data_IF_944273133164
#
_entry.id   IF_944273133164
#
_cell.length_a   1.000
_cell.length_b   1.000
_cell.length_c   1.000
_cell.angle_alpha   90.00
_cell.angle_beta   90.00
_cell.angle_gamma   90.00
#
_symmetry.space_group_name_H-M   'P 1'
#
loop_
_entity.id
_entity.type
_entity.pdbx_description
1 polymer ?
#
# COMPACT_ATOMS: atom_id res chain seq x y z
N UNK A 1 32.26 23.71 62.06
CA UNK A 1 31.85 22.32 62.04
C UNK A 1 31.23 21.41 61.41
N UNK A 2 32.10 21.07 60.54
CA UNK A 2 32.71 19.48 60.46
C UNK A 2 31.52 18.87 60.70
N UNK A 3 31.33 17.62 59.70
CA UNK A 3 31.22 16.33 60.15
C UNK A 3 31.39 16.00 58.64
N UNK A 4 32.51 14.78 58.84
CA UNK A 4 32.91 13.96 57.71
C UNK A 4 32.23 12.55 57.88
N UNK A 5 32.03 11.74 57.27
CA UNK A 5 31.72 10.85 57.02
C UNK A 5 31.80 9.38 56.35
N UNK A 6 32.68 9.40 55.19
CA UNK A 6 32.67 7.71 55.84
C UNK A 6 32.45 6.82 54.26
N UNK A 7 33.39 6.42 53.54
CA UNK A 7 32.80 5.62 52.72
C UNK A 7 33.38 4.30 53.02
N UNK A 8 32.69 3.49 52.34
CA UNK A 8 33.61 1.44 52.70
C UNK A 8 33.77 1.31 51.78
N UNK A 9 35.22 0.97 51.38
CA UNK A 9 36.09 0.20 50.27
C UNK A 9 35.40 -1.49 50.93
N UNK A 10 34.92 -1.95 49.57
CA UNK A 10 35.27 -3.66 50.01
C UNK A 10 35.46 -4.29 48.89
N UNK A 11 36.63 -5.17 49.28
CA UNK A 11 37.65 -6.27 49.09
C UNK A 11 37.13 -6.54 47.75
N UNK A 12 38.33 -6.68 46.67
CA UNK A 12 38.47 -8.07 45.65
C UNK A 12 38.54 -8.82 46.08
N UNK A 13 38.39 -10.50 45.57
CA UNK A 13 38.46 -11.62 45.58
C UNK A 13 38.48 -12.15 44.03
N UNK A 14 40.06 -12.57 43.65
CA UNK A 14 39.71 -13.14 42.91
C UNK A 14 39.81 -15.20 42.77
N UNK A 15 39.12 -15.23 41.88
CA UNK A 15 39.01 -16.40 41.89
C UNK A 15 39.00 -17.23 40.09
N UNK A 16 40.15 -17.24 39.90
CA UNK A 16 40.11 -18.61 38.49
C UNK A 16 39.42 -19.24 38.66
N UNK A 17 38.85 -19.77 36.96
CA UNK A 17 38.17 -20.64 36.66
C UNK A 17 38.37 -20.48 35.08
N UNK A 18 39.33 -21.16 34.52
CA UNK A 18 39.14 -21.46 33.39
C UNK A 18 38.74 -22.83 32.79
N UNK A 19 37.87 -22.73 31.55
CA UNK A 19 37.10 -23.39 31.29
C UNK A 19 37.14 -22.89 29.82
N UNK A 20 38.07 -23.64 28.88
CA UNK A 20 38.19 -23.52 27.09
C UNK A 20 36.94 -24.48 26.57
N UNK A 21 36.13 -23.40 25.59
CA UNK A 21 35.09 -23.42 25.31
C UNK A 21 34.78 -22.85 24.08
N UNK A 22 35.99 -23.50 22.80
CA UNK A 22 35.67 -23.17 21.44
C UNK A 22 34.41 -22.77 20.97
N UNK A 23 34.32 -21.43 20.41
CA UNK A 23 33.01 -21.68 19.74
C UNK A 23 32.84 -21.97 18.61
N UNK A 24 31.72 -22.59 18.28
CA UNK A 24 31.19 -23.42 17.03
C UNK A 24 30.44 -22.52 16.32
N UNK A 25 31.18 -22.30 14.89
CA UNK A 25 30.55 -21.24 13.92
C UNK A 25 29.21 -22.14 13.56
N UNK A 26 27.97 -21.22 13.83
CA UNK A 26 26.51 -21.41 13.07
C UNK A 26 27.00 -21.56 11.18
N UNK A 27 26.90 -22.36 10.95
CA UNK A 27 26.64 -22.98 9.65
C UNK A 27 25.79 -22.40 8.52
N UNK A 28 26.53 -22.11 7.45
CA UNK A 28 25.89 -21.03 6.66
C UNK A 28 25.13 -21.64 5.80
N UNK A 29 23.37 -21.46 6.24
CA UNK A 29 22.15 -21.87 5.48
C UNK A 29 21.91 -21.19 4.24
N UNK A 30 22.77 -21.08 3.20
CA UNK A 30 22.74 -20.62 2.06
C UNK A 30 22.15 -21.89 1.24
N UNK A 31 20.98 -21.79 1.08
CA UNK A 31 19.63 -22.19 0.10
C UNK A 31 18.20 -21.56 0.46
N UNK A 32 18.08 -20.57 -0.64
CA UNK A 32 16.60 -20.31 -0.59
C UNK A 32 16.39 -18.74 -1.06
N UNK A 33 17.59 -18.87 -1.98
CA UNK A 33 17.31 -17.53 -2.86
C UNK A 33 17.02 -17.69 -4.37
N UNK A 34 16.75 -18.30 -4.92
CA UNK A 34 16.58 -18.90 -6.37
C UNK A 34 14.89 -19.20 -6.59
N UNK A 35 14.11 -18.87 -6.17
CA UNK A 35 12.61 -19.47 -7.08
C UNK A 35 11.86 -18.63 -7.21
N UNK A 36 12.05 -17.06 -7.09
CA UNK A 36 11.23 -15.99 -7.45
C UNK A 36 11.84 -15.15 -9.02
N UNK A 37 12.34 -15.52 -9.84
CA UNK A 37 12.92 -15.08 -10.87
C UNK A 37 12.58 -15.25 -11.91
N UNK A 38 11.33 -16.16 -12.28
CA UNK A 38 10.86 -16.82 -13.31
C UNK A 38 9.58 -16.66 -13.90
N UNK A 39 8.41 -15.52 -13.35
CA UNK A 39 7.66 -15.47 -13.58
C UNK A 39 6.81 -14.82 -14.66
N UNK A 40 8.29 -13.10 -14.73
CA UNK A 40 7.53 -11.83 -15.40
C UNK A 40 8.23 -12.15 -17.07
N UNK A 41 8.15 -13.57 -17.62
CA UNK A 41 8.74 -12.67 -18.82
C UNK A 41 7.79 -13.38 -20.17
N UNK A 42 6.40 -14.04 -19.84
CA UNK A 42 5.44 -13.74 -20.64
C UNK A 42 3.83 -12.88 -20.71
N UNK A 43 3.80 -11.96 -21.64
CA UNK A 43 2.58 -11.48 -22.05
C UNK A 43 3.25 -10.01 -22.55
N UNK A 44 3.96 -10.63 -23.84
CA UNK A 44 3.92 -9.39 -24.87
C UNK A 44 3.85 -9.51 -26.55
N UNK A 45 2.88 -10.39 -26.97
CA UNK A 45 2.67 -11.00 -28.08
C UNK A 45 1.68 -10.88 -28.99
N UNK A 46 0.96 -9.89 -29.73
CA UNK A 46 -0.02 -10.72 -30.59
C UNK A 46 -1.17 -10.16 -30.42
N UNK A 47 -1.62 -9.19 -31.30
CA UNK A 47 -2.75 -9.45 -31.16
C UNK A 47 -2.95 -7.91 -32.78
N UNK A 48 -2.52 -7.98 -33.90
CA UNK A 48 -2.88 -7.19 -35.22
C UNK A 48 -4.32 -8.24 -35.52
N UNK A 49 -5.23 -7.40 -35.70
CA UNK A 49 -6.12 -7.75 -36.18
C UNK A 49 -7.25 -6.94 -37.12
N UNK A 50 -7.04 -6.54 -38.45
CA UNK A 50 -7.23 -5.93 -39.56
C UNK A 50 -8.62 -5.75 -39.56
N UNK A 51 -9.29 -4.35 -40.05
CA UNK A 51 -10.18 -3.64 -40.42
C UNK A 51 -10.89 -4.59 -41.81
N UNK A 52 -12.70 -4.85 -42.08
CA UNK A 52 -13.34 -4.60 -43.00
C UNK A 52 -14.23 -3.46 -42.97
N UNK A 53 -14.57 -2.56 -43.25
CA UNK A 53 -15.58 -1.48 -43.29
C UNK A 53 -16.92 -2.42 -43.86
N UNK A 54 -18.29 -1.70 -43.03
CA UNK A 54 -19.23 -1.49 -44.03
C UNK A 54 -20.21 -0.92 -43.60
N UNK A 55 -20.64 0.40 -44.05
CA UNK A 55 -21.30 1.52 -44.07
C UNK A 55 -22.48 0.42 -44.23
N UNK A 56 -24.16 1.04 -43.63
CA UNK A 56 -25.48 1.46 -43.34
C UNK A 56 -25.90 2.53 -43.04
N UNK A 57 -26.34 3.57 -44.05
CA UNK A 57 -27.16 4.47 -43.41
C UNK A 57 -28.68 3.83 -42.64
N UNK A 58 -29.20 4.80 -42.07
CA UNK A 58 -30.08 4.78 -41.90
C UNK A 58 -30.95 6.05 -40.73
N UNK A 59 -31.60 6.53 -41.63
CA UNK A 59 -32.69 6.85 -41.49
C UNK A 59 -33.57 7.86 -40.37
N UNK A 60 -33.37 9.21 -40.23
CA UNK A 60 -33.95 10.19 -39.15
C UNK A 60 -35.21 9.72 -38.85
N UNK A 61 -35.67 9.81 -37.88
CA UNK A 61 -36.85 9.45 -36.95
C UNK A 61 -36.97 10.47 -36.33
N UNK A 62 -37.74 11.37 -36.27
CA UNK A 62 -38.11 12.73 -35.53
C UNK A 62 -39.03 12.00 -34.24
N UNK A 63 -38.13 12.46 -32.88
CA UNK A 63 -39.02 12.14 -31.71
C UNK A 63 -39.26 13.83 -30.99
N UNK A 64 -40.17 14.36 -30.02
CA UNK A 64 -40.54 15.41 -29.39
C UNK A 64 -39.30 16.23 -28.24
N UNK A 65 -39.41 16.78 -28.08
CA UNK A 65 -38.36 17.22 -27.11
C UNK A 65 -39.19 17.22 -25.32
N UNK A 66 -38.34 15.90 -24.77
CA UNK A 66 -38.35 15.67 -23.21
C UNK A 66 -37.86 16.64 -22.83
N UNK A 67 -38.65 17.39 -21.34
CA UNK A 67 -38.52 18.23 -20.51
C UNK A 67 -37.49 18.44 -19.65
N UNK A 68 -36.65 19.21 -19.58
CA UNK A 68 -35.75 18.78 -18.92
C UNK A 68 -36.36 18.58 -17.00
N UNK A 69 -35.62 17.57 -16.95
CA UNK A 69 -35.77 17.38 -15.27
C UNK A 69 -34.68 17.83 -14.81
N UNK A 70 -34.53 18.42 -13.50
CA UNK A 70 -33.77 19.88 -12.09
C UNK A 70 -32.37 18.35 -11.95
N UNK A 71 -31.17 19.40 -12.56
CA UNK A 71 -30.13 19.10 -11.76
C UNK A 71 -30.07 18.14 -10.50
N UNK A 72 -29.57 17.20 -10.11
CA UNK A 72 -28.95 16.66 -9.33
C UNK A 72 -27.51 16.90 -9.47
N UNK A 73 -27.05 17.56 -8.58
CA UNK A 73 -25.35 17.38 -8.57
C UNK A 73 -24.96 15.78 -8.43
N UNK A 74 -24.74 15.76 -9.72
CA UNK A 74 -23.73 14.17 -9.87
C UNK A 74 -22.37 14.21 -9.25
N UNK A 75 -22.08 13.62 -8.21
CA UNK A 75 -21.03 13.29 -7.82
C UNK A 75 -20.26 12.81 -8.65
N UNK A 76 -19.39 13.71 -8.96
CA UNK A 76 -18.20 13.24 -10.23
C UNK A 76 -17.46 12.75 -9.53
N UNK A 77 -17.08 11.36 -9.27
CA UNK A 77 -16.06 10.31 -9.06
C UNK A 77 -14.96 10.85 -9.70
N UNK A 78 -14.48 11.43 -9.79
CA UNK A 78 -12.45 11.85 -10.04
C UNK A 78 -11.91 10.17 -9.97
N UNK A 79 -11.93 9.52 -11.30
CA UNK A 79 -10.98 8.24 -11.45
C UNK A 79 -10.31 8.94 -11.74
N UNK A 80 -8.57 9.33 -11.17
CA UNK A 80 -7.37 9.17 -11.33
C UNK A 80 -6.94 8.06 -11.86
N UNK A 81 -6.35 8.71 -13.83
CA UNK A 81 -5.69 7.41 -14.15
C UNK A 81 -4.29 7.82 -13.61
N UNK A 82 -3.68 6.49 -12.87
CA UNK A 82 -2.25 6.45 -12.95
C UNK A 82 -1.82 5.83 -14.50
N UNK A 83 -0.15 6.62 -14.01
CA UNK A 83 0.71 6.02 -15.35
C UNK A 83 0.79 4.45 -15.14
N UNK A 84 0.52 3.80 -16.10
CA UNK A 84 0.75 2.12 -16.20
C UNK A 84 -1.02 1.73 -15.97
N UNK A 85 -2.31 2.16 -16.22
CA UNK A 85 -3.48 1.63 -16.24
C UNK A 85 -4.55 1.13 -14.95
N UNK A 86 -3.57 1.49 -14.14
CA UNK A 86 -4.52 1.02 -12.98
C UNK A 86 -5.29 1.62 -12.69
N UNK A 87 -6.79 1.55 -12.61
CA UNK A 87 -7.71 2.70 -11.81
C UNK A 87 -7.78 2.27 -10.69
N UNK A 88 -7.68 2.91 -9.84
CA UNK A 88 -8.02 3.48 -8.35
C UNK A 88 -9.44 4.23 -8.16
N UNK A 89 -9.97 3.93 -7.22
CA UNK A 89 -11.06 4.80 -6.47
C UNK A 89 -10.31 6.09 -5.91
N UNK A 90 -11.02 7.27 -6.11
CA UNK A 90 -10.89 8.37 -4.57
C UNK A 90 -10.88 8.54 -3.14
N UNK A 91 -10.35 8.39 -2.65
CA UNK A 91 -10.64 8.20 -1.00
C UNK A 91 -12.26 8.70 -0.71
N UNK A 92 -12.79 8.16 0.12
CA UNK A 92 -13.97 7.76 0.33
C UNK A 92 -13.91 8.63 1.98
N UNK A 93 -13.36 8.64 2.72
CA UNK A 93 -13.14 9.42 3.99
C UNK A 93 -12.44 10.45 4.31
N UNK A 94 -11.11 10.72 3.35
CA UNK A 94 -10.57 12.10 2.86
C UNK A 94 -10.67 12.91 1.61
N UNK A 95 -10.70 13.83 1.43
CA UNK A 95 -10.36 14.66 0.48
C UNK A 95 -8.77 14.66 0.56
N UNK A 96 -8.39 14.69 -1.44
CA UNK A 96 -7.24 14.98 -1.94
C UNK A 96 -6.72 15.79 -1.20
N UNK A 97 -6.85 17.11 -0.78
CA UNK A 97 -6.14 17.67 -0.15
C UNK A 97 -5.03 17.00 1.00
N UNK A 98 -5.95 16.28 2.13
CA UNK A 98 -6.12 15.80 3.49
C UNK A 98 -4.89 14.53 2.95
N UNK A 99 -5.05 13.81 2.18
CA UNK A 99 -4.34 12.84 1.43
C UNK A 99 -2.82 13.20 1.16
N UNK A 100 -2.80 14.42 0.62
CA UNK A 100 -1.40 14.98 0.16
C UNK A 100 -1.10 15.59 1.51
N UNK A 101 -1.52 16.41 2.33
CA UNK A 101 -1.41 16.69 3.77
C UNK A 101 -0.88 15.77 4.83
N UNK A 102 -1.32 14.65 4.52
CA UNK A 102 -1.05 13.39 5.48
C UNK A 102 0.28 12.80 4.92
N UNK A 103 0.85 13.03 3.60
CA UNK A 103 1.76 12.07 2.55
C UNK A 103 2.76 13.16 2.32
N UNK A 104 2.48 14.46 3.30
CA UNK A 104 3.83 15.32 2.97
C UNK A 104 4.96 15.39 3.44
N UNK A 105 5.28 14.43 4.60
CA UNK A 105 6.43 13.91 5.05
C UNK A 105 7.14 13.11 4.14
N UNK A 106 6.58 12.17 3.63
CA UNK A 106 7.01 10.54 2.67
C UNK A 106 7.63 11.60 1.37
N UNK A 107 6.67 12.97 1.40
CA UNK A 107 7.20 13.39 0.01
C UNK A 107 9.07 13.92 -0.04
N UNK A 108 8.66 15.01 1.53
CA UNK A 108 10.18 15.21 2.12
C UNK A 108 11.11 14.24 2.06
N UNK A 109 10.62 12.91 2.80
CA UNK A 109 11.78 12.31 3.02
C UNK A 109 12.28 11.55 1.98
N UNK A 110 11.37 11.47 0.55
CA UNK A 110 12.09 10.92 -0.66
C UNK A 110 12.33 11.72 -1.67
N UNK A 111 12.30 13.49 -1.62
CA UNK A 111 12.74 13.70 -2.48
C UNK A 111 13.45 15.39 -1.91
N UNK A 112 13.19 15.66 -0.88
CA UNK A 112 13.98 16.88 0.16
C UNK A 112 15.29 17.09 0.26
N UNK A 113 16.04 17.71 0.55
CA UNK A 113 17.41 18.19 0.40
C UNK A 113 18.52 17.19 0.54
N UNK A 114 17.79 16.17 1.16
CA UNK A 114 18.81 15.02 2.26
C UNK A 114 17.67 13.87 1.66
N UNK A 115 17.11 14.09 0.72
CA UNK A 115 16.20 12.85 0.13
C UNK A 115 16.52 11.47 -0.29
N UNK A 116 15.99 10.42 0.13
CA UNK A 116 16.65 9.21 -0.24
C UNK A 116 16.52 8.69 -1.68
N UNK A 117 15.70 9.13 -2.21
CA UNK A 117 15.47 9.30 -3.94
C UNK A 117 15.00 10.49 -4.74
N UNK A 118 16.25 11.06 -4.97
CA UNK A 118 16.39 12.25 -5.41
C UNK A 118 16.99 12.25 -6.83
N UNK A 119 17.44 10.89 -7.02
CA UNK A 119 17.67 10.63 -8.15
C UNK A 119 16.74 9.85 -8.89
N UNK A 120 15.26 9.83 -8.16
CA UNK A 120 14.04 8.96 -9.00
C UNK A 120 13.54 10.15 -9.69
N UNK A 121 12.91 9.67 -10.90
CA UNK A 121 11.55 10.24 -11.45
C UNK A 121 10.50 9.88 -11.11
N UNK A 122 10.02 8.70 -10.33
CA UNK A 122 8.77 8.77 -9.87
C UNK A 122 8.93 7.62 -8.54
N UNK A 123 8.38 7.76 -7.49
CA UNK A 123 8.49 6.36 -6.57
C UNK A 123 7.08 6.11 -6.29
N UNK A 124 6.97 4.78 -6.61
CA UNK A 124 5.21 3.80 -6.47
C UNK A 124 5.63 3.27 -5.31
N UNK A 125 4.53 3.51 -4.34
CA UNK A 125 4.43 2.51 -3.06
C UNK A 125 3.11 1.89 -3.53
N UNK A 126 3.26 0.88 -3.16
CA UNK A 126 1.68 0.01 -3.17
C UNK A 126 1.35 -0.69 -2.42
N UNK A 127 0.23 -0.54 -1.27
CA UNK A 127 -0.50 -1.12 -0.05
C UNK A 127 -1.17 -1.70 -0.14
N UNK A 128 -1.17 -3.29 1.13
CA UNK A 128 -2.21 -3.91 0.95
C UNK A 128 -2.15 -3.62 2.32
N UNK A 129 -3.59 -3.75 2.91
CA UNK A 129 -4.08 -3.54 4.80
C UNK A 129 -5.08 -4.01 4.86
N UNK A 130 -5.17 -4.87 5.90
CA UNK A 130 -6.29 -5.56 6.78
C UNK A 130 -6.08 -5.28 7.65
N UNK A 131 -7.13 -5.25 8.76
CA UNK A 131 -7.13 -5.14 9.88
C UNK A 131 -5.73 -4.42 10.31
N UNK A 132 -5.13 -5.06 11.30
CA UNK A 132 -3.86 -4.02 11.60
C UNK A 132 -2.79 -4.72 10.90
N UNK A 133 -3.21 -5.43 10.08
CA UNK A 133 -1.76 -5.71 9.10
C UNK A 133 -1.93 -4.90 8.09
N UNK A 134 -0.60 -4.97 7.42
CA UNK A 134 -0.17 -4.26 6.31
C UNK A 134 0.78 -4.82 5.66
N UNK A 135 1.17 -4.76 4.11
CA UNK A 135 2.11 -5.23 3.37
C UNK A 135 2.68 -3.92 2.22
N UNK A 136 3.87 -3.77 2.14
CA UNK A 136 4.12 -2.53 1.60
C UNK A 136 4.97 -3.07 0.53
N UNK A 137 4.84 -2.56 -0.92
CA UNK A 137 5.42 -2.81 -2.02
C UNK A 137 6.10 -1.51 -2.84
N UNK A 138 7.31 -1.17 -3.22
CA UNK A 138 7.71 -0.06 -3.62
C UNK A 138 8.54 -0.62 -4.72
N UNK A 139 8.46 0.24 -5.90
CA UNK A 139 9.33 0.87 -7.15
C UNK A 139 9.85 2.02 -6.77
N UNK A 140 11.27 1.96 -7.91
CA UNK A 140 11.74 3.39 -7.64
C UNK A 140 11.60 3.49 -9.28
N UNK A 141 11.88 3.79 -10.23
CA UNK A 141 12.14 4.33 -11.55
C UNK A 141 13.30 5.62 -11.62
N UNK A 142 14.36 5.30 -12.10
CA UNK A 142 16.04 6.22 -12.18
C UNK A 142 16.17 5.66 -13.75
N UNK A 143 16.78 6.55 -14.34
CA UNK A 143 17.38 6.46 -15.13
C UNK A 143 15.76 5.74 -16.20
N UNK A 144 14.94 5.94 -16.51
CA UNK A 144 14.00 5.17 -17.32
C UNK A 144 13.52 3.68 -16.88
N UNK A 145 14.39 3.31 -16.31
CA UNK A 145 13.94 1.58 -15.41
C UNK A 145 13.43 1.54 -14.31
N UNK A 146 12.34 0.68 -13.75
CA UNK A 146 11.85 0.19 -12.54
C UNK A 146 13.00 -0.15 -11.37
N UNK A 147 13.10 -0.26 -10.08
CA UNK A 147 13.71 -1.05 -9.55
C UNK A 147 12.97 -1.49 -8.19
N UNK A 148 12.99 -2.67 -7.81
CA UNK A 148 12.07 -3.10 -6.69
C UNK A 148 13.06 -2.92 -5.31
N UNK A 149 12.60 -1.87 -4.33
CA UNK A 149 13.46 -1.59 -3.37
C UNK A 149 12.54 -1.86 -2.52
N UNK A 150 12.96 -1.56 -0.97
CA UNK A 150 12.92 -2.32 0.77
C UNK A 150 12.13 -0.70 1.16
N UNK A 151 10.64 -0.50 0.96
CA UNK A 151 10.11 0.88 1.43
C UNK A 151 10.54 1.28 2.77
N UNK A 152 11.37 0.78 3.43
CA UNK A 152 12.00 1.14 4.83
C UNK A 152 13.11 1.80 4.82
N UNK A 153 14.17 1.82 3.84
CA UNK A 153 14.97 1.98 2.94
C UNK A 153 15.03 3.47 2.85
N UNK A 154 13.73 3.26 2.44
CA UNK A 154 13.67 5.08 1.54
C UNK A 154 12.69 5.84 2.44
N UNK A 155 11.80 5.82 3.11
CA UNK A 155 10.74 6.12 4.20
C UNK A 155 10.85 5.51 5.70
N UNK A 156 10.72 6.46 6.72
CA UNK A 156 10.55 5.55 7.99
C UNK A 156 8.71 5.38 7.76
N UNK A 157 8.67 4.27 8.65
CA UNK A 157 7.30 3.25 8.63
C UNK A 157 6.50 4.75 9.38
N UNK A 158 7.06 5.16 10.08
CA UNK A 158 6.44 6.39 10.99
C UNK A 158 5.58 7.60 9.49
N UNK A 159 6.45 8.07 8.99
CA UNK A 159 6.54 9.13 8.11
C UNK A 159 5.41 8.85 6.96
N UNK A 160 5.51 7.28 6.74
CA UNK A 160 4.61 7.00 5.84
C UNK A 160 3.29 6.84 6.79
N UNK A 161 2.98 6.11 7.60
CA UNK A 161 1.55 6.62 8.48
C UNK A 161 0.88 5.61 8.22
N UNK A 162 0.66 4.49 7.40
CA UNK A 162 -0.01 3.54 6.87
C UNK A 162 -1.60 3.56 7.73
N UNK A 163 -1.29 3.06 9.31
CA UNK A 163 -2.25 2.95 9.96
C UNK A 163 -3.11 4.06 10.35
N UNK A 164 -2.54 5.08 10.43
CA UNK A 164 -3.28 6.47 10.46
C UNK A 164 -4.13 6.79 9.07
N UNK A 165 -3.26 6.60 8.22
CA UNK A 165 -3.73 7.06 6.78
C UNK A 165 -5.18 5.93 6.32
N UNK A 166 -5.31 4.91 7.10
CA UNK A 166 -6.49 3.89 6.66
C UNK A 166 -7.39 4.56 7.71
N UNK A 167 -6.89 4.62 8.93
CA UNK A 167 -8.00 4.93 9.46
C UNK A 167 -9.06 6.34 9.51
N UNK A 168 -8.14 7.45 9.19
CA UNK A 168 -9.04 8.39 8.35
C UNK A 168 -9.62 8.28 7.46
N UNK A 169 -9.39 7.48 6.53
CA UNK A 169 -10.15 6.92 5.35
C UNK A 169 -11.10 6.18 5.45
N UNK A 170 -11.40 5.97 6.67
CA UNK A 170 -12.65 4.93 7.00
C UNK A 170 -13.96 5.95 6.79
N UNK A 171 -15.20 4.97 6.16
CA UNK A 171 -16.28 5.88 5.76
C UNK A 171 -17.33 4.67 5.99
N UNK A 172 -17.91 5.37 6.92
CA UNK A 172 -19.12 4.56 7.38
C UNK A 172 -20.36 4.18 6.78
N UNK A 173 -19.85 2.39 6.84
CA UNK A 173 -20.75 1.56 6.34
C UNK A 173 -20.08 1.00 5.17
N UNK A 174 -19.10 1.87 4.29
CA UNK A 174 -18.17 1.15 3.18
C UNK A 174 -16.76 0.29 3.72
N UNK A 175 -16.08 1.22 4.70
CA UNK A 175 -15.35 0.55 5.39
C UNK A 175 -14.14 1.07 5.42
N UNK A 176 -13.00 1.34 5.37
CA UNK A 176 -11.49 1.62 5.22
C UNK A 176 -10.92 0.96 3.90
N UNK A 177 -10.23 1.68 3.04
CA UNK A 177 -9.40 0.93 2.15
C UNK A 177 -8.82 -0.04 2.66
N UNK A 178 -9.17 -1.22 1.84
CA UNK A 178 -8.22 -2.82 1.88
C UNK A 178 -6.80 -2.51 0.76
N UNK A 179 -6.82 -1.95 -0.05
CA UNK A 179 -5.47 -1.48 -0.92
C UNK A 179 -5.54 0.05 -1.22
N UNK A 180 -4.08 0.57 -1.53
CA UNK A 180 -3.54 1.78 -1.63
C UNK A 180 -2.75 1.44 -2.80
N UNK A 181 -2.56 2.74 -3.35
CA UNK A 181 -1.37 3.00 -4.32
C UNK A 181 -1.16 4.28 -4.31
N UNK A 182 0.27 4.80 -3.80
CA UNK A 182 0.76 5.92 -4.20
C UNK A 182 1.88 6.03 -4.61
N UNK A 183 1.90 7.58 -5.90
CA UNK A 183 2.60 7.58 -6.56
C UNK A 183 3.32 9.22 -6.05
N UNK A 184 4.58 9.11 -6.17
CA UNK A 184 5.23 10.27 -5.60
C UNK A 184 6.25 10.53 -7.17
N UNK A 185 6.18 12.23 -7.39
CA UNK A 185 7.32 12.76 -8.32
C UNK A 185 7.21 14.00 -8.44
N UNK A 186 8.89 13.86 -7.81
CA UNK A 186 9.64 15.44 -7.62
C UNK A 186 8.82 16.90 -8.43
N UNK A 187 8.18 17.61 -7.23
CA UNK A 187 7.61 18.64 -7.92
C UNK A 187 5.90 18.82 -8.09
N UNK A 188 5.61 17.20 -8.26
CA UNK A 188 4.42 17.26 -8.06
C UNK A 188 3.86 16.97 -7.31
N UNK A 189 2.45 16.92 -6.75
CA UNK A 189 1.33 16.72 -5.10
C UNK A 189 1.24 15.05 -5.55
N UNK A 190 1.49 14.44 -4.61
CA UNK A 190 1.37 12.82 -4.56
C UNK A 190 -0.34 12.83 -5.59
N UNK A 191 -0.01 11.42 -5.95
CA UNK A 191 -1.45 11.32 -6.29
C UNK A 191 -1.86 9.76 -6.02
N UNK A 192 -2.81 9.46 -5.19
CA UNK A 192 -3.11 8.22 -4.87
C UNK A 192 -4.34 7.67 -5.59
N UNK A 193 -4.34 6.23 -5.13
CA UNK A 193 -5.56 5.51 -5.73
C UNK A 193 -5.84 4.68 -4.12
N UNK A 194 -7.10 4.58 -4.23
CA UNK A 194 -7.70 3.70 -3.02
C UNK A 194 -8.56 2.63 -3.64
N UNK A 195 -8.75 1.32 -2.89
CA UNK A 195 -9.82 0.12 -2.89
C UNK A 195 -10.09 -0.43 -2.40
N UNK A 196 -11.35 -0.28 -1.82
CA UNK A 196 -12.44 -0.99 -0.63
C UNK A 196 -12.70 -1.94 -0.75
N UNK A 197 -12.65 -2.46 -1.86
CA UNK A 197 -13.18 -3.55 -2.12
C UNK A 197 -12.43 -5.24 -2.60
N UNK A 198 -10.93 -5.08 -2.84
CA UNK A 198 -9.82 -5.84 -2.96
C UNK A 198 -8.51 -5.22 -2.46
N UNK A 199 -8.30 -6.39 -1.85
CA UNK A 199 -6.82 -6.07 -0.68
C UNK A 199 -5.51 -6.20 -2.23
N UNK A 200 -6.27 -7.18 -3.32
CA UNK A 200 -4.80 -7.06 -4.45
C UNK A 200 -5.08 -6.39 -5.55
N UNK A 201 -5.85 -5.07 -5.35
CA UNK A 201 -6.07 -4.12 -6.48
C UNK A 201 -5.25 -3.77 -7.34
N UNK A 202 -4.26 -3.57 -6.50
CA UNK A 202 -2.65 -3.14 -6.93
C UNK A 202 -1.26 -3.61 -6.75
N UNK A 203 -1.72 -4.81 -6.32
CA UNK A 203 -0.31 -5.93 -6.27
C UNK A 203 -1.07 -7.43 -5.92
N UNK A 204 -0.80 -8.30 -6.67
CA UNK A 204 -0.74 -9.70 -6.36
C UNK A 204 -0.03 -10.05 -5.24
N UNK A 205 -0.51 -10.59 -4.26
CA UNK A 205 0.49 -11.79 -3.37
C UNK A 205 0.20 -13.08 -3.21
N UNK A 206 0.97 -13.79 -3.67
CA UNK A 206 0.87 -15.33 -2.96
C UNK A 206 0.50 -15.90 -2.57
N UNK A 207 -0.11 -15.64 -1.05
CA UNK A 207 -0.71 -15.88 -0.29
C UNK A 207 -1.92 -15.00 0.11
N UNK A 208 -3.38 -15.44 0.02
CA UNK A 208 -3.97 -15.21 1.14
C UNK A 208 -3.87 -14.73 2.15
N UNK A 209 -4.72 -13.87 3.07
CA UNK A 209 -5.09 -13.64 4.29
C UNK A 209 -5.78 -14.78 4.93
N UNK A 210 -5.40 -14.86 6.02
CA UNK A 210 -6.29 -15.29 7.05
C UNK A 210 -7.49 -15.46 7.74
N UNK A 211 -8.44 -15.67 8.10
CA UNK A 211 -9.41 -15.39 7.80
C UNK A 211 -9.67 -14.67 9.14
N UNK A 212 -8.70 -15.05 10.30
CA UNK A 212 -9.23 -13.52 11.27
C UNK A 212 -8.24 -12.49 11.45
N UNK A 213 -7.85 -12.00 10.06
CA UNK A 213 -7.55 -10.89 9.49
C UNK A 213 -8.41 -9.98 9.25
N UNK A 214 -9.85 -10.85 8.60
CA UNK A 214 -11.01 -10.21 8.02
C UNK A 214 -11.77 -10.26 9.06
N UNK A 215 -12.19 -11.05 10.00
CA UNK A 215 -12.93 -10.37 11.24
C UNK A 215 -11.75 -9.63 12.24
N UNK A 216 -10.95 -9.09 12.28
CA UNK A 216 -10.52 -7.50 12.93
C UNK A 216 -10.45 -6.92 11.89
N UNK A 217 -10.23 -6.81 10.45
CA UNK A 217 -11.15 -5.63 9.54
C UNK A 217 -12.06 -5.26 10.15
N UNK A 218 -13.04 -6.00 10.23
CA UNK A 218 -14.78 -5.94 10.43
C UNK A 218 -14.92 -5.13 11.60
N UNK A 219 -13.96 -5.96 12.59
CA UNK A 219 -14.31 -4.96 13.93
C UNK A 219 -13.82 -3.35 14.11
N UNK A 220 -12.31 -3.42 13.36
CA UNK A 220 -11.90 -1.83 13.31
C UNK A 220 -12.93 -0.97 12.35
N UNK A 221 -13.36 -1.45 11.34
CA UNK A 221 -13.69 -0.69 10.26
C UNK A 221 -15.20 -1.29 9.64
N UNK A 222 -16.33 -1.24 10.31
CA UNK A 222 -17.53 -2.04 10.21
C UNK A 222 -17.58 -1.41 8.64
N UNK A 223 -18.59 -2.31 8.00
CA UNK A 223 -19.01 -2.60 6.65
C UNK A 223 -20.31 -2.96 6.84
N UNK A 224 -21.11 -2.13 5.51
CA UNK A 224 -22.65 -2.89 5.69
C UNK A 224 -22.64 -3.96 4.97
N UNK A 225 -23.35 -4.83 5.43
CA UNK A 225 -23.15 -6.40 4.87
C UNK A 225 -22.81 -6.61 3.04
N UNK A 226 -23.73 -5.60 2.42
CA UNK A 226 -23.82 -5.29 0.87
C UNK A 226 -22.14 -5.15 0.42
N UNK A 227 -21.32 -4.28 1.49
CA UNK A 227 -19.98 -3.79 1.07
C UNK A 227 -19.13 -4.70 1.75
N UNK A 228 -19.56 -6.00 2.14
CA UNK A 228 -18.38 -6.55 2.49
C UNK A 228 -17.61 -7.68 1.16
N UNK A 229 -16.91 -7.27 0.92
CA UNK A 229 -16.01 -7.88 -0.33
C UNK A 229 -16.68 -9.84 0.19
N UNK A 230 -16.51 -10.41 -1.68
CA UNK A 230 -16.90 -11.34 -1.22
C UNK A 230 -16.04 -12.22 -1.14
N UNK A 231 -14.58 -12.17 -1.53
CA UNK A 231 -13.42 -12.72 -0.83
C UNK A 231 -13.29 -12.83 0.65
N UNK A 232 -13.93 -11.76 1.33
CA UNK A 232 -13.92 -12.09 2.78
C UNK A 232 -15.08 -12.57 3.50
N UNK A 233 -16.56 -12.24 3.04
CA UNK A 233 -17.15 -13.35 3.62
C UNK A 233 -17.10 -14.50 3.07
N UNK A 234 -16.53 -15.40 1.75
CA UNK A 234 -16.15 -16.58 1.57
C UNK A 234 -15.35 -17.25 2.90
N UNK A 235 -14.16 -16.04 3.78
CA UNK A 235 -13.64 -16.70 4.13
C UNK A 235 -13.69 -16.69 5.41
N UNK A 236 -14.62 -16.00 5.63
CA UNK A 236 -15.78 -16.00 7.40
C UNK A 236 -16.45 -17.17 7.11
N UNK A 237 -17.08 -17.39 6.28
CA UNK A 237 -18.12 -18.76 6.07
C UNK A 237 -17.29 -19.88 7.04
N UNK A 238 -15.94 -19.95 6.95
CA UNK A 238 -15.63 -20.56 7.79
C UNK A 238 -15.01 -20.40 9.20
N UNK A 239 -15.39 -19.48 9.55
CA UNK A 239 -14.77 -19.01 10.97
C UNK A 239 -16.03 -19.56 12.27
N UNK A 240 -15.91 -20.96 12.49
CA UNK A 240 -16.64 -20.72 14.01
C UNK A 240 -16.23 -20.05 15.20
N UNK A 241 -16.88 -18.88 15.57
CA UNK A 241 -16.85 -18.14 16.64
C UNK A 241 -17.16 -18.98 17.95
#
# INVERSE_FOLDING_TARGET
MDDLALVPEVEKDSLTGSTDTKPQEPASNKQNASAAQTAYAVAAQSGESTVNGKTAQHESADLPPAEAEPDTPAHQAHSSVLAGGVRGECNRGLTDAKVIEHLAPVTEALFGENGSAKDATTVLIRVRSVGSYYDVLTHVRRNGFWEQVRTFELVSEEDLGIPTLKADSYSEGEGSPLAMSLTFTPGVPVQSAFDYSNEQAFVRYPRQLEADRYVEELRMFPRLGAKIPAHMANALTHWSM
#
